data_IF_330373901651
#
_entry.id   IF_330373901651
#
_cell.length_a   1.000
_cell.length_b   1.000
_cell.length_c   1.000
_cell.angle_alpha   90.00
_cell.angle_beta   90.00
_cell.angle_gamma   90.00
#
_symmetry.space_group_name_H-M   'P 1'
#
loop_
_entity.id
_entity.type
_entity.pdbx_description
1 polymer ?
#
# COMPACT_ATOMS: atom_id res chain seq x y z
N UNK A 1 2.39 5.48 -12.49
CA UNK A 1 1.09 5.22 -13.31
C UNK A 1 1.20 4.54 -14.57
N UNK A 2 0.60 3.38 -13.79
CA UNK A 2 0.44 1.66 -15.27
C UNK A 2 0.06 2.28 -16.19
N UNK A 3 -0.69 3.16 -16.58
CA UNK A 3 -1.59 3.81 -17.86
C UNK A 3 -2.06 4.96 -17.80
N UNK A 4 -2.61 5.34 -18.88
CA UNK A 4 -3.79 6.14 -19.05
C UNK A 4 -4.48 6.72 -18.32
N UNK A 5 -5.16 8.23 -17.68
CA UNK A 5 -6.39 8.83 -17.24
C UNK A 5 -7.49 7.80 -18.21
N UNK A 6 -8.03 6.84 -17.50
CA UNK A 6 -9.32 6.48 -18.02
C UNK A 6 -10.14 7.13 -16.73
N UNK A 7 -11.67 6.62 -17.57
CA UNK A 7 -12.94 7.24 -16.85
C UNK A 7 -13.29 6.85 -15.62
N UNK A 8 -12.97 5.81 -15.18
CA UNK A 8 -13.12 5.38 -13.72
C UNK A 8 -11.95 6.33 -12.82
N UNK A 9 -10.58 6.43 -13.62
CA UNK A 9 -10.00 7.06 -12.77
C UNK A 9 -10.26 8.71 -12.14
N UNK A 10 -10.61 9.17 -14.16
CA UNK A 10 -11.82 10.83 -13.51
C UNK A 10 -12.56 10.77 -12.60
N UNK A 11 -13.41 9.84 -12.88
CA UNK A 11 -14.71 10.04 -11.79
C UNK A 11 -14.33 9.90 -10.64
N UNK A 12 -13.30 9.02 -9.84
CA UNK A 12 -13.02 9.10 -8.95
C UNK A 12 -12.48 10.77 -8.64
N UNK A 13 -11.71 11.22 -8.99
CA UNK A 13 -11.08 12.46 -9.44
C UNK A 13 -12.56 13.37 -9.28
N UNK A 14 -13.20 13.25 -9.81
CA UNK A 14 -14.27 14.32 -9.73
C UNK A 14 -15.08 14.27 -8.61
N UNK A 15 -15.59 12.96 -8.00
CA UNK A 15 -15.97 13.48 -6.92
C UNK A 15 -15.15 13.73 -5.71
N UNK A 16 -13.96 13.54 -5.42
CA UNK A 16 -12.80 14.00 -4.45
C UNK A 16 -13.20 15.56 -4.47
N UNK A 17 -12.59 15.89 -5.78
CA UNK A 17 -12.69 17.71 -5.74
C UNK A 17 -14.07 18.02 -5.61
N UNK A 18 -15.12 18.10 -5.91
CA UNK A 18 -16.60 18.21 -5.77
C UNK A 18 -16.74 18.26 -4.23
N UNK A 19 -16.25 17.29 -3.64
CA UNK A 19 -16.12 16.81 -1.98
C UNK A 19 -14.93 18.12 -1.52
N UNK A 20 -14.10 18.39 -2.07
CA UNK A 20 -13.07 19.50 -1.07
C UNK A 20 -13.57 20.61 -1.42
N UNK A 21 -13.98 20.96 -2.40
CA UNK A 21 -14.41 22.39 -2.66
C UNK A 21 -16.05 22.49 -1.89
N UNK A 22 -16.88 21.65 -1.78
CA UNK A 22 -17.83 21.32 -1.17
C UNK A 22 -17.71 22.33 0.35
N UNK A 23 -16.36 21.00 0.78
CA UNK A 23 -16.22 21.43 1.95
C UNK A 23 -14.89 22.38 2.55
N UNK A 24 -14.74 23.30 1.51
CA UNK A 24 -13.67 24.17 1.46
C UNK A 24 -12.51 23.88 1.47
N UNK A 25 -12.36 22.38 1.48
CA UNK A 25 -10.96 21.88 1.84
C UNK A 25 -9.78 21.87 0.61
N UNK A 26 -8.39 21.28 1.03
CA UNK A 26 -7.56 20.91 -0.13
C UNK A 26 -7.94 19.67 -0.74
N UNK A 27 -7.54 20.12 -2.36
CA UNK A 27 -7.53 18.97 -2.99
C UNK A 27 -6.11 18.66 -3.59
N UNK A 28 -5.81 17.30 -2.95
CA UNK A 28 -4.33 16.72 -3.36
C UNK A 28 -3.88 16.13 -4.32
N UNK A 29 -3.35 16.03 -5.09
CA UNK A 29 -3.17 15.51 -6.44
C UNK A 29 -1.86 14.35 -5.62
N UNK A 30 -2.15 13.26 -5.79
CA UNK A 30 -0.72 12.00 -5.42
C UNK A 30 -0.62 10.77 -6.62
N UNK A 31 0.49 10.99 -7.07
CA UNK A 31 0.76 10.30 -8.02
C UNK A 31 1.62 8.92 -7.22
N UNK A 32 1.06 7.65 -7.61
CA UNK A 32 1.63 6.76 -6.99
C UNK A 32 2.68 5.84 -8.18
N UNK A 33 3.89 6.42 -7.93
CA UNK A 33 4.67 5.71 -9.35
C UNK A 33 5.83 5.65 -8.64
N UNK A 34 5.46 4.21 -7.70
CA UNK A 34 7.12 2.88 -6.70
C UNK A 34 7.10 2.18 -7.69
N UNK A 35 5.98 1.35 -8.71
CA UNK A 35 6.54 0.59 -9.66
C UNK A 35 7.36 1.33 -10.77
N UNK A 36 9.02 1.54 -11.04
CA UNK A 36 9.31 1.65 -11.66
C UNK A 36 9.30 1.35 -12.93
N UNK A 37 9.00 -0.16 -13.22
CA UNK A 37 8.91 -0.65 -14.85
C UNK A 37 7.69 -0.39 -14.93
N UNK A 38 6.30 -0.32 -14.81
CA UNK A 38 5.05 0.15 -15.36
C UNK A 38 5.18 1.89 -15.24
N UNK A 39 5.72 2.47 -14.36
CA UNK A 39 5.45 3.80 -14.81
C UNK A 39 6.72 4.68 -15.74
N UNK A 40 5.61 5.21 -16.81
CA UNK A 40 6.23 6.46 -17.96
C UNK A 40 5.85 7.55 -17.81
N UNK A 41 6.82 8.44 -18.28
CA UNK A 41 6.36 9.83 -18.09
C UNK A 41 5.30 10.47 -19.07
N UNK A 42 5.15 9.42 -20.12
CA UNK A 42 3.62 9.57 -21.28
C UNK A 42 2.87 9.35 -20.48
N UNK A 43 2.80 8.62 -19.57
CA UNK A 43 1.61 8.15 -18.68
C UNK A 43 1.11 9.31 -17.68
N UNK A 44 2.17 10.02 -16.69
CA UNK A 44 1.84 10.83 -16.21
C UNK A 44 1.28 12.22 -17.20
N UNK A 45 2.16 12.76 -17.96
CA UNK A 45 1.45 13.50 -18.59
C UNK A 45 0.28 13.55 -19.28
N UNK A 46 -0.19 12.05 -19.74
CA UNK A 46 -1.53 12.03 -19.70
C UNK A 46 -2.48 12.13 -19.00
N UNK A 47 -2.44 11.64 -17.47
CA UNK A 47 -3.02 12.93 -16.55
C UNK A 47 -2.98 13.76 -15.99
N UNK A 48 -2.30 14.64 -16.51
CA UNK A 48 -2.15 15.78 -16.51
C UNK A 48 -3.04 16.73 -17.38
N UNK A 49 -2.65 16.41 -18.56
CA UNK A 49 -3.68 16.57 -19.78
C UNK A 49 -5.13 16.39 -19.58
N UNK A 50 -5.25 15.15 -19.06
CA UNK A 50 -6.83 15.08 -19.12
C UNK A 50 -7.15 15.34 -18.08
N UNK A 51 -7.05 15.48 -16.41
CA UNK A 51 -7.08 16.51 -15.72
C UNK A 51 -7.34 17.87 -15.96
N UNK A 52 -6.59 18.42 -16.99
CA UNK A 52 -6.45 19.95 -16.93
C UNK A 52 -7.82 19.91 -18.40
N UNK A 53 -7.82 19.00 -19.64
CA UNK A 53 -9.13 19.17 -20.22
C UNK A 53 -10.36 18.87 -19.12
N UNK A 54 -10.53 18.46 -18.61
CA UNK A 54 -11.50 17.86 -17.57
C UNK A 54 -12.06 19.64 -16.92
N UNK A 55 -11.17 20.42 -16.60
CA UNK A 55 -10.94 21.68 -15.79
C UNK A 55 -10.81 21.62 -14.41
N UNK A 56 -10.46 19.99 -13.77
CA UNK A 56 -10.35 19.85 -12.57
C UNK A 56 -8.72 20.37 -12.12
N UNK A 57 -8.56 21.43 -11.16
CA UNK A 57 -7.69 21.75 -10.51
C UNK A 57 -7.05 21.36 -9.18
N UNK A 58 -6.16 20.63 -8.91
CA UNK A 58 -5.57 20.60 -7.33
C UNK A 58 -4.99 22.03 -6.60
N UNK A 59 -4.86 21.72 -5.62
CA UNK A 59 -3.91 22.50 -4.50
C UNK A 59 -2.60 21.75 -3.88
N UNK A 60 -2.61 20.97 -3.64
CA UNK A 60 -1.43 20.21 -3.30
C UNK A 60 -1.09 19.04 -4.36
N UNK A 61 0.69 18.54 -4.70
CA UNK A 61 1.04 17.42 -5.20
C UNK A 61 1.83 16.90 -4.50
N UNK A 62 1.71 15.22 -4.86
CA UNK A 62 2.82 14.58 -4.12
C UNK A 62 3.39 13.73 -5.34
N UNK A 63 4.37 13.35 -5.31
CA UNK A 63 4.66 12.20 -5.91
C UNK A 63 5.61 10.51 -4.84
N UNK A 64 5.16 9.60 -4.59
CA UNK A 64 5.17 8.40 -3.78
C UNK A 64 6.64 8.43 -3.99
N UNK A 65 7.46 8.46 -5.50
CA UNK A 65 8.64 8.37 -5.93
C UNK A 65 10.11 9.16 -4.99
N UNK A 66 9.02 10.20 -5.36
CA UNK A 66 10.39 11.15 -3.82
C UNK A 66 10.28 10.97 -2.59
N UNK A 67 9.59 10.60 -2.03
CA UNK A 67 9.22 10.10 -0.65
C UNK A 67 9.63 8.38 0.03
N UNK A 68 10.62 8.35 -0.57
CA UNK A 68 11.05 6.80 -0.62
C UNK A 68 11.71 6.54 0.38
N UNK A 69 12.92 7.56 1.28
CA UNK A 69 13.08 7.64 2.42
C UNK A 69 12.67 8.12 3.78
N UNK A 70 11.27 8.47 3.68
CA UNK A 70 10.01 8.39 4.36
C UNK A 70 9.41 6.91 5.01
N UNK A 71 8.98 6.57 3.60
CA UNK A 71 8.63 5.23 3.39
C UNK A 71 9.53 3.84 4.52
N UNK A 72 10.79 4.25 3.84
CA UNK A 72 11.59 3.17 4.80
C UNK A 72 11.38 3.63 5.92
N UNK A 73 11.70 4.84 6.29
CA UNK A 73 11.89 5.09 7.29
C UNK A 73 10.49 4.73 8.44
N UNK A 74 9.55 4.74 8.17
CA UNK A 74 8.37 4.48 8.77
C UNK A 74 7.92 3.14 8.82
N UNK A 75 8.50 2.26 7.99
CA UNK A 75 8.47 0.78 7.89
C UNK A 75 9.29 0.24 8.98
N UNK A 76 10.69 0.82 8.93
CA UNK A 76 11.63 0.24 10.20
C UNK A 76 11.36 0.57 11.50
N UNK A 77 10.81 1.98 11.49
CA UNK A 77 10.11 2.13 13.04
C UNK A 77 9.03 1.05 13.07
N UNK A 78 7.73 1.14 12.58
CA UNK A 78 7.21 0.00 12.79
C UNK A 78 7.86 -1.74 13.12
N UNK A 79 8.72 -2.18 12.13
CA UNK A 79 9.58 -3.01 12.28
C UNK A 79 10.20 -2.39 14.32
N UNK A 80 10.84 -2.40 14.37
CA UNK A 80 11.25 -1.83 15.59
C UNK A 80 10.36 -1.62 16.41
N UNK A 81 9.57 -1.71 16.14
CA UNK A 81 7.86 -1.60 17.47
C UNK A 81 7.36 -2.51 17.51
N UNK A 82 7.72 -3.84 16.88
CA UNK A 82 7.03 -5.02 16.34
C UNK A 82 6.05 -5.23 15.72
N UNK A 83 5.55 -3.63 15.29
CA UNK A 83 3.98 -3.72 14.85
C UNK A 83 4.73 -4.24 13.25
N UNK A 84 5.24 -4.62 13.08
CA UNK A 84 5.77 -4.83 11.66
C UNK A 84 6.60 -6.48 11.85
N UNK A 85 7.07 -7.15 10.67
CA UNK A 85 8.30 -8.54 10.68
C UNK A 85 8.72 -8.59 9.44
N UNK A 86 9.99 -9.25 9.38
CA UNK A 86 10.57 -9.82 7.96
C UNK A 86 9.74 -10.96 7.73
N UNK A 87 9.25 -11.01 6.48
CA UNK A 87 8.88 -12.43 6.24
C UNK A 87 9.95 -12.94 5.00
N UNK A 88 10.78 -13.82 5.14
CA UNK A 88 11.92 -14.53 4.05
C UNK A 88 10.69 -15.45 3.32
N UNK A 89 9.53 -15.12 2.87
CA UNK A 89 8.86 -16.57 2.07
C UNK A 89 9.08 -16.41 1.06
N UNK A 90 10.07 -17.15 0.17
CA UNK A 90 10.17 -17.12 -1.58
C UNK A 90 8.83 -16.74 -2.24
N UNK A 91 9.28 -15.50 -3.33
CA UNK A 91 7.94 -15.21 -3.84
C UNK A 91 7.88 -16.36 -5.10
N UNK A 92 5.97 -16.48 -4.44
CA UNK A 92 5.77 -17.82 -5.66
C UNK A 92 5.98 -17.36 -7.02
N UNK A 93 6.74 -18.61 -7.19
CA UNK A 93 6.91 -18.78 -8.66
C UNK A 93 5.36 -18.99 -9.55
N UNK A 94 5.02 -18.43 -10.58
CA UNK A 94 3.82 -18.23 -11.41
C UNK A 94 3.69 -20.03 -11.49
N UNK A 95 4.30 -21.11 -11.13
CA UNK A 95 4.13 -22.66 -11.26
C UNK A 95 3.56 -23.38 -9.69
N UNK A 96 3.14 -22.60 -8.64
CA UNK A 96 3.01 -22.93 -7.38
C UNK A 96 1.48 -22.79 -7.28
N UNK A 97 0.87 -23.50 -7.71
CA UNK A 97 -0.51 -23.49 -6.95
C UNK A 97 -0.91 -23.23 -5.76
N UNK A 98 -1.45 -22.27 -6.03
CA UNK A 98 -2.19 -21.84 -4.32
C UNK A 98 -2.84 -22.93 -4.10
N UNK A 99 -2.68 -23.65 -2.82
CA UNK A 99 -3.39 -24.82 -2.46
C UNK A 99 -4.93 -24.60 -2.71
N UNK A 100 -5.81 -24.90 -3.48
CA UNK A 100 -7.00 -25.02 -3.39
C UNK A 100 -7.73 -25.66 -1.84
N UNK A 101 -8.27 -25.11 -1.65
CA UNK A 101 -8.86 -25.25 -0.25
C UNK A 101 -8.49 -24.18 1.07
N UNK A 102 -7.31 -23.66 1.20
CA UNK A 102 -7.03 -22.98 2.02
C UNK A 102 -7.66 -21.46 2.19
N UNK A 103 -8.30 -21.12 2.98
CA UNK A 103 -8.83 -19.44 3.10
C UNK A 103 -7.91 -18.72 2.92
N UNK A 104 -8.31 -17.60 2.65
CA UNK A 104 -7.61 -16.19 2.47
C UNK A 104 -6.19 -16.69 2.85
N UNK A 105 -5.01 -16.50 2.21
CA UNK A 105 -3.85 -16.18 3.26
C UNK A 105 -3.30 -15.05 3.50
N UNK A 106 -3.34 -15.07 5.08
CA UNK A 106 -3.67 -13.86 5.96
C UNK A 106 -2.04 -13.75 6.27
N UNK A 107 -1.62 -14.50 6.52
CA UNK A 107 -0.02 -14.00 6.56
C UNK A 107 0.81 -15.88 6.76
N UNK A 108 2.04 -15.84 6.40
CA UNK A 108 2.85 -17.16 6.80
C UNK A 108 3.16 -16.68 8.42
N UNK A 109 2.56 -17.96 9.05
CA UNK A 109 2.54 -18.06 10.56
C UNK A 109 4.24 -18.78 11.52
N UNK A 110 4.95 -19.04 10.65
CA UNK A 110 6.18 -19.41 10.54
C UNK A 110 7.12 -18.15 10.92
N UNK A 111 6.90 -17.69 9.75
CA UNK A 111 7.80 -16.01 9.62
C UNK A 111 7.09 -15.19 10.40
N UNK A 112 6.06 -15.17 10.98
CA UNK A 112 4.98 -14.46 12.00
C UNK A 112 5.65 -14.72 13.19
N UNK A 113 6.16 -15.68 13.59
CA UNK A 113 6.26 -15.92 14.64
C UNK A 113 8.25 -16.38 15.17
N UNK A 114 8.71 -15.97 13.98
CA UNK A 114 10.24 -15.32 14.31
C UNK A 114 10.82 -14.64 15.43
N UNK A 115 11.93 -14.85 16.33
CA UNK A 115 12.32 -14.33 17.43
C UNK A 115 12.89 -12.88 17.00
N UNK A 116 13.28 -11.94 17.14
CA UNK A 116 14.02 -10.83 16.80
C UNK A 116 15.10 -11.05 16.56
N UNK A 117 15.77 -11.96 17.10
CA UNK A 117 17.20 -12.47 17.27
C UNK A 117 17.50 -13.20 15.73
N UNK A 118 16.30 -14.36 15.62
CA UNK A 118 15.92 -15.28 14.55
C UNK A 118 16.08 -14.24 13.00
N UNK A 119 15.16 -13.29 13.16
CA UNK A 119 14.98 -12.38 12.38
C UNK A 119 16.00 -11.42 11.70
N UNK A 120 16.76 -11.20 13.02
CA UNK A 120 17.83 -10.57 12.20
C UNK A 120 18.80 -11.14 12.25
N UNK A 121 18.88 -12.13 12.22
CA UNK A 121 20.52 -13.22 11.60
C UNK A 121 20.34 -13.79 10.12
N UNK A 122 19.42 -13.94 10.05
CA UNK A 122 18.57 -14.25 8.36
C UNK A 122 18.70 -13.15 7.85
N UNK A 123 18.26 -12.06 8.36
CA UNK A 123 18.94 -10.68 7.51
C UNK A 123 20.20 -10.39 7.31
N UNK A 124 20.63 -10.61 8.67
CA UNK A 124 22.52 -10.09 8.45
C UNK A 124 23.25 -11.35 7.16
N UNK A 125 22.81 -12.33 6.93
CA UNK A 125 23.03 -13.39 6.02
C UNK A 125 22.80 -13.22 4.51
N UNK A 126 22.09 -12.14 4.39
CA UNK A 126 21.63 -11.39 3.16
C UNK A 126 20.40 -12.09 2.48
N UNK A 127 19.79 -13.05 3.41
CA UNK A 127 18.04 -13.91 2.49
C UNK A 127 17.69 -12.36 2.47
N UNK A 128 17.07 -12.32 1.63
CA UNK A 128 15.80 -11.29 0.93
C UNK A 128 14.18 -11.45 1.71
N UNK A 129 13.37 -10.50 1.86
CA UNK A 129 12.75 -10.33 2.90
C UNK A 129 12.01 -9.50 2.28
N UNK A 130 10.58 -9.37 2.77
CA UNK A 130 9.49 -8.07 2.83
C UNK A 130 9.31 -8.03 3.99
N UNK A 131 8.65 -6.70 4.37
CA UNK A 131 8.82 -6.44 5.72
C UNK A 131 6.73 -6.53 5.62
N UNK A 132 6.37 -6.98 6.34
CA UNK A 132 4.96 -6.80 6.47
C UNK A 132 4.47 -6.30 7.56
N UNK A 133 3.38 -5.41 7.59
CA UNK A 133 2.95 -4.98 8.54
C UNK A 133 1.88 -6.21 9.60
N UNK A 134 1.99 -6.22 10.78
CA UNK A 134 1.97 -6.98 11.90
C UNK A 134 0.03 -7.02 12.06
N UNK A 135 -0.74 -7.61 11.56
CA UNK A 135 -2.50 -6.98 11.98
C UNK A 135 -2.47 -7.83 13.50
N UNK A 136 -3.07 -7.07 13.93
CA UNK A 136 -3.58 -7.62 15.30
C UNK A 136 -4.49 -8.94 15.33
N UNK A 137 -4.74 -9.77 15.64
CA UNK A 137 -6.64 -10.50 15.39
C UNK A 137 -6.43 -11.65 16.88
N UNK A 138 -5.51 -11.20 17.83
CA UNK A 138 -5.46 -11.73 19.01
C UNK A 138 -5.33 -10.70 20.63
N UNK A 139 -6.39 -10.25 21.02
CA UNK A 139 -8.12 -10.66 20.42
C UNK A 139 -8.15 -9.96 19.32
N UNK A 140 -9.05 -10.44 18.70
CA UNK A 140 -9.23 -9.79 17.36
C UNK A 140 -10.29 -8.12 17.06
N UNK A 141 -10.25 -7.47 16.73
CA UNK A 141 -11.39 -5.93 16.80
C UNK A 141 -11.82 -5.68 15.48
N UNK A 142 -13.01 -4.96 15.57
CA UNK A 142 -13.22 -4.42 14.52
C UNK A 142 -12.49 -3.33 14.19
N UNK A 143 -12.75 -3.13 13.26
CA UNK A 143 -12.29 -1.56 12.46
C UNK A 143 -13.01 -0.74 11.52
N UNK A 144 -13.71 0.16 12.21
CA UNK A 144 -14.82 0.70 11.99
C UNK A 144 -14.30 2.37 10.99
N UNK A 145 -14.92 2.63 9.78
CA UNK A 145 -14.61 4.26 9.75
C UNK A 145 -16.02 4.46 9.28
N UNK A 146 -16.13 5.68 9.06
CA UNK A 146 -17.55 6.24 8.11
C UNK A 146 -17.08 6.59 6.65
N UNK A 147 -17.74 6.43 5.79
CA UNK A 147 -17.51 6.38 4.35
C UNK A 147 -18.93 7.39 4.23
N UNK A 148 -18.39 8.50 3.08
CA UNK A 148 -18.66 9.62 3.05
C UNK A 148 -20.17 8.99 1.52
N UNK A 149 -19.74 7.75 0.97
CA UNK A 149 -20.55 8.04 -0.04
C UNK A 149 -21.49 6.25 0.82
N UNK A 150 -20.84 5.25 1.36
CA UNK A 150 -21.51 4.37 1.71
C UNK A 150 -21.89 3.94 3.21
N UNK A 151 -21.66 5.28 3.99
CA UNK A 151 -21.71 5.32 5.37
C UNK A 151 -20.83 4.47 6.20
N UNK A 152 -21.32 3.96 7.28
CA UNK A 152 -20.00 3.31 8.34
C UNK A 152 -19.42 1.87 7.66
N UNK A 153 -18.71 1.71 7.72
CA UNK A 153 -18.13 0.52 7.11
C UNK A 153 -17.49 -0.08 8.17
N UNK A 154 -17.56 -1.08 8.44
CA UNK A 154 -16.94 -2.63 9.13
C UNK A 154 -15.25 -3.73 8.81
N UNK A 155 -14.69 -3.93 9.40
CA UNK A 155 -13.92 -5.13 9.07
C UNK A 155 -13.15 -5.50 9.99
N UNK A 156 -13.45 -7.18 10.62
CA UNK A 156 -13.17 -7.84 11.59
C UNK A 156 -11.56 -7.91 11.21
N UNK A 157 -10.45 -7.49 12.35
CA UNK A 157 -8.85 -8.11 11.75
C UNK A 157 -8.71 -9.13 11.78
N UNK A 158 -9.16 -10.28 11.94
CA UNK A 158 -9.77 -11.35 11.74
C UNK A 158 -9.22 -11.90 10.31
N UNK A 159 -10.49 -10.83 9.65
CA UNK A 159 -10.16 -11.19 8.10
C UNK A 159 -9.16 -9.81 7.18
N UNK A 160 -8.38 -9.58 7.82
CA UNK A 160 -7.16 -8.84 7.07
C UNK A 160 -6.23 -9.22 6.78
N UNK A 161 -5.07 -9.25 5.88
CA UNK A 161 -4.09 -10.15 5.75
C UNK A 161 -2.95 -9.19 6.47
N UNK A 162 -2.01 -9.80 6.77
CA UNK A 162 -0.70 -8.67 6.89
C UNK A 162 0.30 -8.46 5.86
N UNK A 163 -0.25 -7.11 5.04
CA UNK A 163 -0.04 -6.84 4.01
C UNK A 163 1.30 -6.29 3.82
N UNK A 164 2.54 -6.31 2.81
CA UNK A 164 3.65 -5.85 2.86
C UNK A 164 3.56 -4.46 2.70
N UNK A 165 4.82 -4.01 3.82
CA UNK A 165 5.02 -2.46 3.63
C UNK A 165 6.23 -2.12 2.44
N UNK A 166 7.38 -2.81 2.64
CA UNK A 166 8.62 -2.94 1.93
C UNK A 166 8.75 -4.15 1.40
N UNK A 167 9.07 -4.17 -0.31
CA UNK A 167 9.34 -5.41 -0.87
C UNK A 167 11.07 -5.90 -0.67
N UNK A 168 11.37 -6.62 -1.35
CA UNK A 168 12.65 -7.14 -1.06
C UNK A 168 14.06 -6.59 -1.24
N UNK A 169 13.33 -5.53 -2.50
CA UNK A 169 14.60 -4.66 -3.12
C UNK A 169 14.21 -3.22 -2.55
N UNK A 170 13.22 -3.10 -0.94
CA UNK A 170 14.07 -2.00 -0.24
C UNK A 170 12.57 -1.12 -0.71
N UNK A 171 12.06 -1.18 -1.93
CA UNK A 171 10.72 -0.38 -2.54
C UNK A 171 9.57 0.24 -1.51
N UNK A 172 8.92 0.53 -1.39
CA UNK A 172 7.48 0.58 -0.78
C UNK A 172 6.14 0.21 -1.32
N UNK A 173 5.41 -0.98 -0.91
CA UNK A 173 4.19 -0.45 -1.99
C UNK A 173 3.45 0.22 -2.01
N UNK A 174 2.21 0.53 -2.68
CA UNK A 174 1.58 0.82 -3.02
C UNK A 174 0.39 1.53 -1.40
N UNK A 175 0.39 0.31 -0.57
CA UNK A 175 -0.59 0.24 0.88
C UNK A 175 -0.01 0.91 1.78
N UNK A 176 1.62 1.17 1.77
CA UNK A 176 2.42 2.07 2.57
C UNK A 176 2.32 3.34 2.17
N UNK A 177 2.31 3.39 0.93
CA UNK A 177 2.16 5.15 0.73
C UNK A 177 0.73 5.62 0.93
N UNK A 178 0.22 4.79 0.80
CA UNK A 178 -1.50 5.50 1.13
C UNK A 178 -1.67 6.26 2.46
#
# INVERSE_FOLDING_TARGET
PTGYLHIGSARTFIFNWLYARKQRGTMVLRIDDTDTDRNTEASLQSIYEGLRWLDLSWDEFYRQSERLDLHRKLALDLLAKGFAYRDFTPAATDLEEKPHGAGPWLCNPEMRALSDEQSAARAAAGEPFVIRFKVRRDPAYEVTFHDEVYGDQSKLTADIEDFALLRSNGMPTCRLAW
#
